data_IF_098130455183
#
_entry.id   IF_098130455183
#
_cell.length_a   1.000
_cell.length_b   1.000
_cell.length_c   1.000
_cell.angle_alpha   90.00
_cell.angle_beta   90.00
_cell.angle_gamma   90.00
#
_symmetry.space_group_name_H-M   'P 1'
#
loop_
_entity.id
_entity.type
_entity.pdbx_description
1 polymer ?
#
# COMPACT_ATOMS: atom_id res chain seq x y z
N UNK A 1 72.57 -37.39 -4.62
CA UNK A 1 71.21 -37.10 -4.28
C UNK A 1 70.82 -36.31 -4.37
N UNK A 2 69.35 -36.94 -5.71
CA UNK A 2 68.45 -36.77 -6.64
C UNK A 2 67.22 -36.33 -5.82
N UNK A 3 66.88 -35.04 -6.09
CA UNK A 3 65.67 -34.54 -6.02
C UNK A 3 64.87 -34.65 -6.63
N UNK A 4 63.62 -35.39 -6.29
CA UNK A 4 62.35 -35.57 -7.62
C UNK A 4 61.47 -34.37 -7.09
N UNK A 5 61.57 -33.46 -7.78
CA UNK A 5 60.43 -32.49 -8.27
C UNK A 5 58.60 -33.29 -8.64
N UNK A 6 58.44 -33.64 -7.93
CA UNK A 6 56.62 -34.14 -8.13
C UNK A 6 55.85 -33.05 -8.71
N UNK A 7 55.14 -33.13 -9.63
CA UNK A 7 54.18 -32.10 -10.55
C UNK A 7 53.67 -31.52 -9.54
N UNK A 8 53.76 -29.92 -9.77
CA UNK A 8 52.73 -29.42 -8.38
C UNK A 8 51.21 -29.31 -9.44
N UNK A 9 50.36 -29.36 -9.06
CA UNK A 9 48.62 -29.52 -9.47
C UNK A 9 48.31 -28.27 -8.98
N UNK A 10 47.95 -27.29 -10.17
CA UNK A 10 47.13 -26.08 -9.83
C UNK A 10 45.74 -26.49 -9.04
N UNK A 11 45.97 -25.89 -8.27
CA UNK A 11 44.10 -25.98 -7.37
C UNK A 11 43.26 -25.14 -7.51
N UNK A 12 43.35 -24.35 -9.11
CA UNK A 12 42.62 -23.31 -9.86
C UNK A 12 41.73 -24.00 -10.89
N UNK A 13 41.55 -25.51 -10.85
CA UNK A 13 40.37 -25.75 -11.59
C UNK A 13 38.85 -25.22 -10.76
N UNK A 14 38.45 -24.04 -11.26
CA UNK A 14 37.25 -23.64 -10.44
C UNK A 14 35.68 -24.40 -11.19
N UNK A 15 35.10 -24.93 -10.04
CA UNK A 15 34.14 -25.67 -10.36
C UNK A 15 32.86 -25.07 -10.75
N UNK A 16 31.87 -24.94 -11.92
CA UNK A 16 31.22 -24.02 -12.31
C UNK A 16 30.15 -24.13 -11.33
N UNK A 17 30.24 -23.15 -10.55
CA UNK A 17 29.06 -22.59 -9.35
C UNK A 17 27.66 -22.54 -10.19
N UNK A 18 26.89 -23.93 -9.92
CA UNK A 18 25.43 -24.12 -10.42
C UNK A 18 25.15 -23.13 -9.70
N UNK A 19 24.20 -21.77 -9.62
CA UNK A 19 23.55 -20.96 -9.35
C UNK A 19 22.21 -21.45 -9.07
N UNK A 20 21.97 -22.00 -7.84
CA UNK A 20 20.48 -22.32 -7.34
C UNK A 20 19.83 -21.71 -8.10
N UNK A 21 18.62 -22.05 -8.81
CA UNK A 21 17.18 -21.43 -9.87
C UNK A 21 16.50 -21.12 -8.51
N UNK A 22 16.38 -19.85 -8.99
CA UNK A 22 15.53 -18.61 -7.87
C UNK A 22 14.28 -19.24 -7.32
N UNK A 23 13.72 -19.64 -6.14
CA UNK A 23 12.74 -20.29 -6.19
C UNK A 23 11.77 -19.77 -6.51
N UNK A 24 10.67 -20.71 -7.01
CA UNK A 24 9.53 -20.17 -7.75
C UNK A 24 8.48 -19.22 -6.78
N UNK A 25 7.94 -18.03 -7.01
CA UNK A 25 7.15 -17.35 -6.04
C UNK A 25 6.23 -18.08 -5.65
N UNK A 26 6.37 -18.67 -4.00
CA UNK A 26 5.49 -19.35 -3.57
C UNK A 26 4.70 -18.72 -2.94
N UNK A 27 3.18 -18.36 -2.46
CA UNK A 27 2.19 -18.20 -1.68
C UNK A 27 3.09 -18.37 -0.37
N UNK A 28 3.22 -17.59 0.81
CA UNK A 28 3.29 -17.54 1.58
C UNK A 28 2.44 -17.28 2.72
N UNK A 29 2.22 -18.70 3.51
CA UNK A 29 0.82 -18.15 4.70
C UNK A 29 1.09 -16.80 5.49
N UNK A 30 0.59 -16.30 5.62
CA UNK A 30 0.19 -14.85 6.77
C UNK A 30 0.32 -15.37 7.82
N UNK A 31 1.67 -15.26 8.72
CA UNK A 31 1.89 -14.85 9.71
C UNK A 31 1.56 -13.92 10.61
N UNK A 32 0.81 -13.65 11.55
CA UNK A 32 1.09 -12.78 12.23
C UNK A 32 2.35 -12.11 12.85
N UNK A 33 2.80 -10.91 12.84
CA UNK A 33 3.80 -10.77 13.37
C UNK A 33 4.30 -11.17 14.92
N UNK A 34 5.79 -11.46 15.15
CA UNK A 34 6.32 -11.60 16.06
C UNK A 34 6.73 -10.22 16.79
N UNK A 35 5.92 -9.56 18.06
CA UNK A 35 5.92 -8.59 18.55
C UNK A 35 7.36 -7.98 19.31
N UNK A 36 8.45 -9.48 19.06
CA UNK A 36 9.91 -9.22 19.42
C UNK A 36 10.72 -8.50 18.36
N UNK A 37 9.96 -8.51 17.11
CA UNK A 37 10.81 -7.95 15.92
C UNK A 37 10.79 -6.44 15.63
N UNK A 38 11.51 -5.59 16.37
CA UNK A 38 11.50 -4.21 16.97
C UNK A 38 12.13 -3.42 15.67
N UNK A 39 12.97 -3.83 14.71
CA UNK A 39 13.39 -3.21 13.41
C UNK A 39 13.56 -3.66 12.41
N UNK A 40 12.45 -4.13 11.63
CA UNK A 40 12.77 -4.22 10.06
C UNK A 40 12.43 -2.39 9.58
N UNK A 41 13.29 -2.48 8.52
CA UNK A 41 13.00 -1.56 7.61
C UNK A 41 11.84 -1.75 6.93
N UNK A 42 11.09 -0.15 6.23
CA UNK A 42 9.96 -0.65 5.16
C UNK A 42 10.27 -0.96 4.24
N UNK A 43 9.58 -1.82 3.66
CA UNK A 43 10.03 -2.40 2.28
C UNK A 43 9.80 -1.19 1.32
N UNK A 44 10.20 -1.78 -0.01
CA UNK A 44 10.51 -0.55 -1.31
C UNK A 44 8.88 -0.66 -1.54
N UNK A 45 7.74 -1.59 -1.21
CA UNK A 45 6.32 -1.78 -1.57
C UNK A 45 5.66 -0.79 -1.08
N UNK A 46 6.05 -0.61 0.47
CA UNK A 46 5.51 0.63 1.31
C UNK A 46 5.73 1.62 1.49
N UNK A 47 7.09 2.07 0.68
CA UNK A 47 7.55 2.92 1.09
C UNK A 47 6.69 3.63 -0.68
N UNK A 48 6.53 2.61 -1.42
CA UNK A 48 6.01 3.34 -3.16
C UNK A 48 4.46 3.29 -2.87
N UNK A 49 3.98 2.96 -1.86
CA UNK A 49 2.55 3.18 -1.43
C UNK A 49 2.76 4.14 -0.37
N UNK A 50 3.19 4.64 0.17
CA UNK A 50 3.67 5.86 1.14
C UNK A 50 3.35 7.65 -0.35
N UNK A 51 4.80 7.10 -1.23
CA UNK A 51 4.26 8.07 -2.19
C UNK A 51 3.28 8.30 -2.96
N UNK A 52 2.56 7.43 -3.25
CA UNK A 52 1.15 7.35 -4.26
C UNK A 52 0.20 8.47 -3.21
N UNK A 53 0.28 8.32 -1.73
CA UNK A 53 -0.56 8.90 -0.89
C UNK A 53 0.28 10.48 -0.91
N UNK A 54 1.57 10.65 -0.93
CA UNK A 54 2.14 11.78 -1.04
C UNK A 54 1.48 12.88 -2.03
N UNK A 55 1.30 11.68 -3.42
CA UNK A 55 0.51 12.78 -4.60
C UNK A 55 -0.94 13.24 -4.20
N UNK A 56 -1.59 12.21 -3.83
CA UNK A 56 -2.96 12.53 -3.76
C UNK A 56 -3.26 13.92 -2.65
N UNK A 57 -1.99 14.05 -1.17
CA UNK A 57 -2.20 15.22 -0.76
C UNK A 57 -1.41 16.38 -1.28
N UNK A 58 -0.43 16.27 -2.42
CA UNK A 58 0.13 17.34 -3.26
C UNK A 58 -1.34 17.92 -3.67
N UNK A 59 -2.33 16.94 -4.44
CA UNK A 59 -2.87 17.41 -5.66
C UNK A 59 -4.11 18.36 -4.59
N UNK A 60 -4.15 17.40 -2.96
CA UNK A 60 -5.36 18.43 -2.61
C UNK A 60 -5.05 19.51 -2.19
N UNK A 61 -3.83 20.04 -1.81
CA UNK A 61 -2.81 21.15 -0.93
C UNK A 61 -3.05 22.21 -2.64
N UNK A 62 -2.59 21.17 -3.70
CA UNK A 62 -3.00 22.80 -5.10
C UNK A 62 -4.17 23.19 -5.24
N UNK A 63 -5.27 22.46 -5.34
CA UNK A 63 -6.73 22.51 -5.66
C UNK A 63 -7.18 23.35 -3.98
N UNK A 64 -6.46 23.43 -2.77
CA UNK A 64 -6.72 24.30 -1.99
C UNK A 64 -6.41 25.73 -2.52
N UNK A 65 -4.77 25.80 -2.39
CA UNK A 65 -3.96 27.02 -2.64
C UNK A 65 -4.85 27.65 -4.13
N UNK A 66 -5.36 26.80 -5.06
CA UNK A 66 -5.84 27.58 -6.14
C UNK A 66 -6.97 28.42 -5.89
N UNK A 67 -8.28 27.59 -4.65
CA UNK A 67 -9.28 28.45 -4.46
C UNK A 67 -8.70 29.50 -3.29
N UNK A 68 -7.98 29.32 -2.72
CA UNK A 68 -7.42 30.64 -1.75
C UNK A 68 -6.93 31.60 -2.44
N UNK A 69 -6.35 31.45 -3.75
CA UNK A 69 -5.75 32.65 -4.42
C UNK A 69 -6.89 33.83 -5.13
N UNK A 70 -8.10 32.85 -5.42
CA UNK A 70 -8.96 32.98 -5.97
C UNK A 70 -9.99 34.29 -4.79
N UNK A 71 -9.83 33.70 -3.89
CA UNK A 71 -10.66 34.33 -2.59
C UNK A 71 -11.94 33.64 -2.40
N UNK A 72 -11.38 32.24 -2.62
CA UNK A 72 -13.17 31.22 -1.90
C UNK A 72 -11.92 30.39 -1.31
N UNK A 73 -11.55 31.17 -0.07
CA UNK A 73 -10.66 30.35 1.39
C UNK A 73 -11.76 29.56 2.03
N UNK A 74 -12.97 29.59 2.09
CA UNK A 74 -13.69 28.62 2.67
C UNK A 74 -14.04 27.36 2.20
N UNK A 75 -14.32 27.49 1.01
CA UNK A 75 -14.68 26.67 -0.14
C UNK A 75 -13.58 25.85 -0.08
N UNK A 76 -12.24 26.13 -0.48
CA UNK A 76 -10.71 25.94 -0.26
C UNK A 76 -10.58 25.11 0.92
N UNK A 77 -10.69 25.57 2.29
CA UNK A 77 -10.24 24.97 3.53
C UNK A 77 -11.07 23.99 3.62
N UNK A 78 -12.41 23.81 2.98
CA UNK A 78 -13.80 22.76 3.61
C UNK A 78 -13.09 21.35 2.63
N UNK A 79 -13.02 21.56 1.58
CA UNK A 79 -12.18 20.45 0.75
C UNK A 79 -10.93 20.40 0.74
N UNK A 80 -10.27 20.80 1.38
CA UNK A 80 -8.76 20.40 1.69
C UNK A 80 -9.11 19.47 2.80
N UNK A 81 -10.08 20.03 3.54
CA UNK A 81 -10.24 18.92 5.07
C UNK A 81 -10.94 17.55 4.73
N UNK A 82 -11.76 17.85 4.11
CA UNK A 82 -12.61 16.61 3.95
C UNK A 82 -11.62 15.48 2.75
N UNK A 83 -11.20 16.40 1.95
CA UNK A 83 -9.64 15.32 1.24
C UNK A 83 -8.59 14.60 1.99
N UNK A 84 -8.35 15.65 2.93
CA UNK A 84 -7.32 14.89 3.94
C UNK A 84 -7.93 14.15 5.26
N UNK A 85 -9.12 14.33 5.12
CA UNK A 85 -10.21 13.03 6.43
C UNK A 85 -9.80 11.76 5.15
N UNK A 86 -10.71 11.46 4.06
CA UNK A 86 -10.89 10.28 3.02
C UNK A 86 -9.66 9.77 3.19
N UNK A 87 -8.17 11.08 2.58
CA UNK A 87 -7.04 9.82 2.04
C UNK A 87 -6.30 9.71 3.56
N UNK A 88 -6.31 10.42 4.48
CA UNK A 88 -5.63 9.88 5.85
C UNK A 88 -6.24 8.43 6.36
N UNK A 89 -7.84 8.57 6.11
CA UNK A 89 -8.41 7.47 7.31
C UNK A 89 -8.37 6.31 6.18
N UNK A 90 -7.92 6.70 4.32
CA UNK A 90 -7.47 5.49 4.01
C UNK A 90 -5.85 4.82 3.98
N UNK A 91 -5.24 5.69 4.73
CA UNK A 91 -3.59 5.75 4.55
C UNK A 91 -3.26 4.78 6.20
N UNK A 92 -3.81 5.05 6.75
CA UNK A 92 -4.23 4.89 8.14
C UNK A 92 -4.36 3.17 8.66
N UNK A 93 -5.61 2.67 7.72
CA UNK A 93 -6.14 1.88 7.80
C UNK A 93 -5.27 0.87 6.98
N UNK A 94 -4.55 0.75 6.04
CA UNK A 94 -3.40 0.31 5.39
C UNK A 94 -2.01 0.20 6.40
N UNK A 95 -1.20 0.92 6.75
CA UNK A 95 -0.71 1.17 7.81
C UNK A 95 -0.83 0.19 8.72
N UNK A 96 -2.06 0.05 9.52
CA UNK A 96 -2.39 -1.09 10.18
C UNK A 96 -2.37 -2.41 9.77
N UNK A 97 -2.85 -3.07 8.48
CA UNK A 97 -2.83 -3.99 7.91
C UNK A 97 -1.32 -4.53 8.12
N UNK A 98 -0.79 -3.63 7.00
CA UNK A 98 1.38 -4.01 6.73
C UNK A 98 1.59 -4.09 8.51
N UNK A 99 1.22 -3.27 9.52
CA UNK A 99 1.94 -3.36 10.47
C UNK A 99 1.68 -5.00 11.31
N UNK A 100 0.26 -5.67 10.84
CA UNK A 100 0.03 -6.87 11.81
C UNK A 100 0.70 -8.19 10.94
N UNK A 101 0.58 -7.84 9.42
CA UNK A 101 0.90 -8.93 8.80
C UNK A 101 2.46 -8.89 7.99
N UNK A 102 3.20 -9.62 8.22
CA UNK A 102 4.56 -9.79 7.86
C UNK A 102 4.45 -10.55 6.51
N UNK A 103 4.02 -10.50 5.12
CA UNK A 103 3.44 -11.21 4.05
C UNK A 103 4.33 -10.41 3.05
N UNK A 104 5.01 -10.75 2.56
CA UNK A 104 5.54 -9.83 1.33
C UNK A 104 5.44 -11.61 -0.01
N UNK A 105 4.53 -11.84 -0.18
CA UNK A 105 4.63 -12.82 -1.49
C UNK A 105 3.59 -11.72 -2.60
N UNK A 106 3.52 -12.55 -3.59
CA UNK A 106 3.16 -12.02 -5.05
C UNK A 106 1.83 -11.09 -4.53
N UNK A 107 0.64 -12.28 -4.23
CA UNK A 107 -0.81 -11.74 -4.02
C UNK A 107 -0.29 -10.50 -2.87
N UNK A 108 0.52 -10.02 -2.22
CA UNK A 108 0.26 -9.47 -1.09
C UNK A 108 0.60 -7.71 -2.20
N UNK A 109 1.56 -8.26 -3.06
CA UNK A 109 2.54 -7.22 -4.31
C UNK A 109 1.73 -6.12 -4.76
N UNK A 110 0.48 -7.52 -5.71
CA UNK A 110 -0.45 -7.24 -6.59
C UNK A 110 -2.02 -6.26 -6.15
N UNK A 111 -2.16 -6.96 -4.86
CA UNK A 111 -3.48 -6.13 -3.79
C UNK A 111 -2.84 -4.96 -3.64
N UNK A 112 -1.63 -4.54 -2.96
CA UNK A 112 -1.24 -3.22 -2.78
C UNK A 112 -1.18 -2.54 -3.76
N UNK A 113 -0.45 -2.88 -5.19
CA UNK A 113 -0.64 -2.18 -6.21
C UNK A 113 -2.20 -2.01 -6.92
N UNK A 114 -2.77 -2.77 -6.80
CA UNK A 114 -4.34 -2.48 -7.01
C UNK A 114 -4.99 -1.07 -5.83
N UNK A 115 -4.40 -1.41 -5.04
CA UNK A 115 -4.46 0.05 -3.60
C UNK A 115 -3.82 1.40 -3.77
N UNK A 116 -2.79 1.42 -4.71
CA UNK A 116 -2.35 2.68 -5.10
C UNK A 116 -2.77 2.97 -6.57
N UNK A 117 -3.32 2.07 -7.21
CA UNK A 117 -3.98 2.57 -8.27
C UNK A 117 -5.50 2.98 -7.80
N UNK A 118 -5.89 2.73 -6.97
CA UNK A 118 -7.08 3.14 -6.28
C UNK A 118 -6.84 4.18 -5.44
N UNK A 119 -5.52 5.00 -5.00
CA UNK A 119 -5.33 6.71 -4.46
C UNK A 119 -4.87 7.04 -5.63
N UNK A 120 -4.60 6.61 -6.87
CA UNK A 120 -4.46 7.99 -8.24
C UNK A 120 -5.77 8.05 -8.73
N UNK A 121 -6.73 6.75 -8.60
CA UNK A 121 -7.99 7.22 -9.03
C UNK A 121 -8.74 8.39 -8.27
N UNK A 122 -8.45 8.19 -6.73
CA UNK A 122 -8.98 9.10 -6.18
C UNK A 122 -8.57 10.45 -6.27
N UNK A 123 -7.48 10.59 -6.33
CA UNK A 123 -6.22 12.39 -6.62
C UNK A 123 -6.92 12.54 -8.00
N UNK A 124 -7.27 11.88 -9.11
CA UNK A 124 -7.63 12.16 -10.27
C UNK A 124 -9.44 13.26 -10.09
N UNK A 125 -9.99 12.38 -8.99
CA UNK A 125 -11.27 13.14 -8.67
C UNK A 125 -11.30 14.13 -7.83
N UNK A 126 -10.68 14.32 -7.24
CA UNK A 126 -10.16 15.77 -5.95
C UNK A 126 -10.72 17.42 -6.48
N UNK A 127 -9.87 17.63 -7.98
CA UNK A 127 -9.65 18.67 -8.85
C UNK A 127 -11.52 18.91 -9.04
N UNK A 128 -12.56 17.94 -9.59
CA UNK A 128 -14.37 17.70 -9.71
C UNK A 128 -14.44 17.87 -8.08
N UNK A 129 -13.85 17.32 -7.36
CA UNK A 129 -14.59 17.55 -6.11
C UNK A 129 -14.49 19.24 -5.60
N UNK A 130 -13.46 19.79 -5.60
CA UNK A 130 -13.55 20.86 -4.97
C UNK A 130 -13.90 21.88 -6.44
N UNK A 131 -14.04 21.86 -7.20
CA UNK A 131 -14.59 22.79 -8.12
C UNK A 131 -16.46 22.74 -7.57
N UNK A 132 -16.95 21.67 -7.47
CA UNK A 132 -18.53 21.80 -7.01
C UNK A 132 -18.71 22.04 -5.70
N UNK A 133 -17.79 22.35 -4.99
CA UNK A 133 -17.65 22.65 -3.26
C UNK A 133 -17.64 24.21 -3.50
N UNK A 134 -16.63 24.52 -4.14
CA UNK A 134 -16.89 26.25 -4.98
C UNK A 134 -18.30 26.24 -5.40
N UNK A 135 -18.76 26.03 -6.21
CA UNK A 135 -19.78 26.33 -7.25
C UNK A 135 -20.96 26.37 -5.84
N UNK A 136 -20.93 25.59 -4.89
CA UNK A 136 -22.36 25.21 -4.20
C UNK A 136 -23.25 24.07 -4.83
N UNK A 137 -22.70 23.68 -5.61
CA UNK A 137 -23.66 22.65 -6.32
C UNK A 137 -23.63 21.75 -5.60
N UNK A 138 -24.13 20.15 -6.00
CA UNK A 138 -24.19 18.89 -5.95
C UNK A 138 -22.44 18.27 -5.78
N UNK A 139 -21.94 17.87 -4.42
CA UNK A 139 -20.87 17.45 -4.80
C UNK A 139 -20.27 16.60 -5.70
N UNK A 140 -20.05 16.49 -6.64
CA UNK A 140 -19.41 15.76 -7.78
C UNK A 140 -17.72 15.22 -7.14
N UNK A 141 -18.29 14.07 -6.33
CA UNK A 141 -16.78 13.00 -6.52
C UNK A 141 -17.15 11.90 -6.71
N UNK A 142 -17.74 11.23 -7.81
CA UNK A 142 -17.67 9.89 -8.31
C UNK A 142 -16.28 9.52 -8.36
N UNK A 143 -15.65 10.10 -9.54
CA UNK A 143 -13.98 9.64 -9.43
C UNK A 143 -13.40 9.10 -8.17
N UNK A 144 -13.48 10.07 -7.33
CA UNK A 144 -12.64 10.07 -5.84
C UNK A 144 -13.34 8.91 -5.36
N UNK A 145 -14.67 8.67 -5.07
CA UNK A 145 -15.41 7.57 -4.31
C UNK A 145 -15.03 6.39 -5.12
N UNK A 146 -14.75 6.37 -6.81
CA UNK A 146 -14.99 4.96 -6.95
C UNK A 146 -13.03 4.61 -6.92
N UNK A 147 -12.17 5.76 -6.98
CA UNK A 147 -10.92 5.22 -6.23
C UNK A 147 -10.92 4.33 -4.74
N UNK A 148 -11.17 5.28 -4.44
CA UNK A 148 -11.85 4.71 -2.60
C UNK A 148 -12.56 3.42 -2.62
N UNK A 149 -13.39 3.24 -3.33
CA UNK A 149 -14.09 1.95 -3.46
C UNK A 149 -12.78 0.54 -3.85
N UNK A 150 -12.03 0.79 -4.91
CA UNK A 150 -10.85 -0.24 -5.49
C UNK A 150 -10.31 -0.41 -4.20
N UNK A 151 -9.74 0.63 -3.52
CA UNK A 151 -8.58 0.13 -2.12
C UNK A 151 -9.56 -0.07 -1.66
N UNK A 152 -10.80 0.29 -1.07
CA UNK A 152 -11.56 -1.15 -0.14
C UNK A 152 -11.71 -2.05 -0.22
N UNK A 153 -12.34 -2.24 -1.76
CA UNK A 153 -11.99 -3.85 -2.04
C UNK A 153 -10.67 -4.76 -2.08
N UNK A 154 -9.70 -3.90 -2.29
CA UNK A 154 -8.54 -4.21 -2.41
C UNK A 154 -8.20 -5.12 -0.84
N UNK A 155 -8.39 -4.08 -0.48
CA UNK A 155 -7.71 -3.85 2.05
C UNK A 155 -9.04 -5.53 2.08
N UNK A 156 -10.00 -5.26 1.72
CA UNK A 156 -11.31 -6.55 1.95
C UNK A 156 -10.39 -7.74 1.30
N UNK A 157 -10.01 -7.98 0.47
CA UNK A 157 -9.47 -9.19 0.19
C UNK A 157 -8.07 -9.20 1.38
N UNK A 158 -7.53 -8.56 1.31
CA UNK A 158 -6.25 -8.55 2.40
C UNK A 158 -7.08 -9.25 3.68
N UNK A 159 -7.86 -8.83 4.40
CA UNK A 159 -8.26 -9.12 5.18
C UNK A 159 -8.64 -10.30 5.06
N UNK A 160 -9.61 -10.29 4.19
CA UNK A 160 -10.75 -11.85 4.15
C UNK A 160 -9.35 -13.22 4.08
N UNK A 161 -8.26 -12.46 3.33
CA UNK A 161 -6.82 -13.89 3.27
C UNK A 161 -6.43 -13.89 4.46
N UNK A 162 -5.92 -13.13 5.25
CA UNK A 162 -5.20 -12.98 6.57
C UNK A 162 -6.70 -13.73 7.46
N UNK A 163 -7.84 -13.77 7.47
CA UNK A 163 -8.50 -14.77 8.18
C UNK A 163 -8.88 -16.19 8.04
N UNK A 164 -8.59 -16.33 6.30
CA UNK A 164 -8.26 -17.83 6.41
C UNK A 164 -7.11 -18.46 6.73
N UNK A 165 -5.95 -17.46 6.50
CA UNK A 165 -4.71 -18.22 7.08
C UNK A 165 -4.24 -18.40 8.39
N UNK A 166 -4.60 -17.22 8.97
CA UNK A 166 -4.78 -17.30 10.28
C UNK A 166 -5.41 -17.55 11.14
N UNK A 167 -5.63 -18.75 11.83
CA UNK A 167 -6.35 -18.96 12.67
C UNK A 167 -6.58 -18.11 14.10
N UNK A 168 -5.49 -18.07 14.39
CA UNK A 168 -5.38 -17.00 15.84
C UNK A 168 -5.93 -15.73 15.63
N UNK A 169 -6.04 -14.99 14.17
CA UNK A 169 -6.29 -13.37 14.11
C UNK A 169 -7.97 -13.87 13.32
N UNK A 170 -8.18 -14.60 13.22
CA UNK A 170 -9.67 -14.93 12.41
C UNK A 170 -10.26 -13.83 12.98
N UNK A 171 -10.64 -14.01 14.01
CA UNK A 171 -12.02 -13.44 14.44
C UNK A 171 -11.79 -11.86 14.33
N UNK A 172 -10.58 -11.35 14.73
CA UNK A 172 -10.44 -9.78 14.33
C UNK A 172 -10.06 -9.38 12.83
N UNK A 173 -9.75 -10.39 11.78
CA UNK A 173 -9.55 -10.28 10.71
C UNK A 173 -11.28 -10.12 10.10
N UNK A 174 -12.15 -11.18 10.55
CA UNK A 174 -13.35 -10.90 10.12
C UNK A 174 -14.16 -9.48 10.98
N UNK A 175 -13.80 -8.99 11.70
CA UNK A 175 -14.43 -7.54 12.75
C UNK A 175 -14.10 -6.79 11.76
N UNK A 176 -12.45 -6.61 11.43
CA UNK A 176 -11.87 -5.48 10.68
C UNK A 176 -12.75 -5.74 9.08
N UNK A 177 -12.97 -6.68 8.40
CA UNK A 177 -13.23 -6.90 7.55
C UNK A 177 -14.79 -6.38 7.38
N UNK A 178 -15.38 -7.00 8.41
CA UNK A 178 -17.08 -6.04 8.49
C UNK A 178 -17.31 -5.13 8.78
N UNK A 179 -16.37 -4.09 9.92
CA UNK A 179 -16.48 -2.56 9.81
C UNK A 179 -15.82 -2.28 8.38
N UNK A 180 -15.12 -2.49 7.78
CA UNK A 180 -15.16 -1.88 6.32
C UNK A 180 -16.21 -2.35 5.61
N UNK A 181 -16.76 -2.96 5.34
CA UNK A 181 -17.84 -3.13 4.96
C UNK A 181 -18.74 -2.54 4.88
N UNK A 182 -19.22 -2.51 6.68
CA UNK A 182 -20.46 -1.32 7.70
C UNK A 182 -20.14 -0.01 6.76
N UNK A 183 -18.65 0.18 6.55
CA UNK A 183 -18.41 1.98 6.75
C UNK A 183 -18.55 2.40 4.95
N UNK A 184 -18.96 1.69 3.99
CA UNK A 184 -19.03 1.94 2.79
C UNK A 184 -20.54 1.62 2.58
N UNK A 185 -21.52 1.24 3.47
CA UNK A 185 -23.11 1.86 3.21
C UNK A 185 -23.46 3.38 3.96
#
# INVERSE_FOLDING_TARGET
>A
GRRDHGPMTDPRQGHPSSRPAAPLPRVRRMSGRDPGDSHRPATPLELLFDLAFVVAFGVAGEQAAHLVAEGHAASGVVGFCFAMFAVCWAWINFSWFASAFDTDDWVYRVTTMVQMTGVIVLALGLPEMFHSIDEGEQVHNEVMVAGYVVMRLAMLVQWLRAARQSPRCRRVCLTYARALVIAQV
#
